data_IF_988664341405
#
_entry.id   IF_988664341405
#
_cell.length_a   1.000
_cell.length_b   1.000
_cell.length_c   1.000
_cell.angle_alpha   90.00
_cell.angle_beta   90.00
_cell.angle_gamma   90.00
#
_symmetry.space_group_name_H-M   'P 1'
#
loop_
_entity.id
_entity.type
_entity.pdbx_description
1 polymer ?
#
# COMPACT_ATOMS: atom_id res chain seq x y z
N UNK A 1 19.43 -3.39 -10.63
CA UNK A 1 18.59 -2.39 -10.65
C UNK A 1 17.23 -2.84 -10.43
N UNK A 2 16.40 -3.14 -11.78
CA UNK A 2 14.47 -3.31 -10.94
C UNK A 2 14.64 -3.76 -10.16
N UNK A 3 15.30 -5.38 -10.02
CA UNK A 3 14.68 -6.17 -8.88
C UNK A 3 15.14 -5.41 -7.28
N UNK A 4 16.23 -4.81 -7.39
CA UNK A 4 17.01 -4.37 -6.34
C UNK A 4 16.36 -3.40 -5.79
N UNK A 5 15.60 -2.11 -6.53
CA UNK A 5 14.57 -1.19 -5.62
C UNK A 5 13.59 -1.97 -5.26
N UNK A 6 12.65 -2.70 -5.52
CA UNK A 6 11.57 -3.12 -5.34
C UNK A 6 12.02 -4.06 -4.19
N UNK A 7 12.79 -4.85 -4.05
CA UNK A 7 13.23 -5.76 -3.02
C UNK A 7 13.51 -4.67 -1.71
N UNK A 8 14.16 -3.28 -1.94
CA UNK A 8 14.52 -2.42 -1.25
C UNK A 8 13.26 -2.10 -0.20
N UNK A 9 12.31 -1.64 -1.59
CA UNK A 9 10.75 -1.33 -0.92
C UNK A 9 10.27 -2.45 -0.35
N UNK A 10 10.25 -3.68 -0.90
CA UNK A 10 9.42 -4.77 -0.18
C UNK A 10 10.09 -4.72 1.41
N UNK A 11 11.66 -4.64 1.74
CA UNK A 11 12.08 -4.49 3.02
C UNK A 11 11.98 -3.41 3.66
N UNK A 12 11.77 -2.41 3.57
CA UNK A 12 10.73 -1.25 4.01
C UNK A 12 9.45 -1.26 4.30
N UNK A 13 8.84 -1.33 3.81
CA UNK A 13 7.50 -2.05 4.29
C UNK A 13 7.59 -2.79 5.05
N UNK A 14 8.35 -4.01 5.01
CA UNK A 14 8.09 -4.94 6.23
C UNK A 14 9.16 -4.16 7.57
N UNK A 15 9.81 -3.50 7.67
CA UNK A 15 9.69 -2.44 8.95
C UNK A 15 8.65 -1.64 9.41
N UNK A 16 7.89 -1.57 8.52
CA UNK A 16 6.59 -0.70 8.91
C UNK A 16 5.41 -1.25 9.75
N UNK A 17 5.27 -2.43 8.38
CA UNK A 17 3.41 -3.10 8.72
C UNK A 17 4.16 -4.77 9.04
N UNK A 18 3.32 -5.42 10.07
CA UNK A 18 3.39 -6.98 10.57
C UNK A 18 3.64 -7.71 9.20
N UNK A 19 3.71 -9.17 9.32
CA UNK A 19 3.48 -10.12 8.26
C UNK A 19 1.83 -10.13 8.35
N UNK A 20 1.39 -10.26 7.56
CA UNK A 20 -0.02 -11.39 7.43
C UNK A 20 -0.88 -9.88 7.30
N UNK A 21 -0.44 -8.59 7.52
CA UNK A 21 -1.09 -7.47 7.59
C UNK A 21 -1.84 -7.04 6.16
N UNK A 22 -3.22 -7.35 5.98
CA UNK A 22 -3.80 -7.18 4.39
C UNK A 22 -3.81 -5.16 4.30
N UNK A 23 -3.33 -5.27 2.71
CA UNK A 23 -2.88 -4.34 1.95
C UNK A 23 -3.48 -4.01 0.45
N UNK A 24 -4.21 -3.05 0.32
CA UNK A 24 -4.63 -2.31 -0.91
C UNK A 24 -3.79 -2.03 -1.86
N UNK A 25 -3.51 -2.63 -3.31
CA UNK A 25 -2.84 -2.16 -4.42
C UNK A 25 -2.79 -3.31 -5.08
N UNK A 26 -2.32 -2.87 -6.94
CA UNK A 26 -1.58 -3.61 -7.77
C UNK A 26 -0.08 -3.61 -7.28
N UNK A 27 0.48 -2.54 -6.83
CA UNK A 27 2.25 -2.81 -6.25
C UNK A 27 2.40 -3.76 -4.97
N UNK A 28 1.37 -3.62 -4.10
CA UNK A 28 1.16 -4.56 -3.48
C UNK A 28 1.95 -6.07 -3.28
N UNK A 29 1.37 -6.35 -4.77
CA UNK A 29 1.39 -7.32 -5.14
C UNK A 29 3.10 -7.98 -5.65
N UNK A 30 3.23 -7.10 -6.13
CA UNK A 30 5.18 -6.50 -6.55
C UNK A 30 5.75 -6.35 -5.37
N UNK A 31 5.76 -6.37 -3.79
CA UNK A 31 6.59 -6.13 -3.18
C UNK A 31 6.24 -7.13 -1.59
N UNK A 32 5.01 -8.07 -2.35
CA UNK A 32 4.83 -8.75 -0.69
C UNK A 32 6.00 -10.22 -0.30
N UNK A 33 6.97 -10.03 -0.95
CA UNK A 33 7.85 -11.27 -0.85
C UNK A 33 8.81 -11.34 0.57
N UNK A 34 9.23 -10.10 0.44
CA UNK A 34 10.31 -9.76 1.87
C UNK A 34 9.59 -9.74 3.21
N UNK A 35 8.37 -8.94 2.91
CA UNK A 35 7.72 -8.83 4.00
C UNK A 35 5.87 -9.77 4.60
N UNK A 36 5.69 -10.21 4.01
CA UNK A 36 4.91 -11.32 4.01
C UNK A 36 3.11 -10.25 4.07
N UNK A 37 3.21 -9.11 3.20
CA UNK A 37 2.22 -8.34 3.72
C UNK A 37 0.72 -9.21 2.97
N UNK A 38 -0.46 -9.48 2.87
CA UNK A 38 -1.70 -9.95 2.12
C UNK A 38 -2.30 -8.82 1.22
N UNK A 39 -1.32 -9.19 -0.24
CA UNK A 39 -1.84 -7.91 -0.96
C UNK A 39 -3.32 -8.44 -1.34
N UNK A 40 -4.60 -7.24 -1.23
CA UNK A 40 -6.14 -7.66 -1.59
C UNK A 40 -6.25 -6.20 -3.03
N UNK A 41 -6.27 -7.07 -4.38
CA UNK A 41 -6.19 -6.97 -5.32
C UNK A 41 -8.05 -6.60 -5.52
N UNK A 42 -7.97 -5.41 -6.25
CA UNK A 42 -9.36 -4.59 -6.46
C UNK A 42 -9.59 -4.58 -7.77
N UNK A 43 -10.41 -5.30 -8.96
CA UNK A 43 -10.57 -5.32 -10.59
C UNK A 43 -12.22 -5.71 -10.59
N UNK A 44 -12.82 -5.04 -11.37
CA UNK A 44 -14.44 -5.57 -12.15
C UNK A 44 -14.45 -7.24 -12.09
N UNK A 45 -13.34 -8.03 -12.79
CA UNK A 45 -13.61 -9.12 -12.80
C UNK A 45 -13.73 -10.13 -11.50
N UNK A 46 -13.16 -9.84 -10.45
CA UNK A 46 -13.08 -10.22 -9.42
C UNK A 46 -14.16 -10.35 -7.98
N UNK A 47 -15.26 -9.78 -9.07
CA UNK A 47 -16.39 -9.80 -8.13
C UNK A 47 -16.16 -8.32 -7.07
N UNK A 48 -14.89 -8.66 -6.15
CA UNK A 48 -14.64 -7.42 -5.03
C UNK A 48 -15.35 -6.18 -5.57
N UNK A 49 -15.43 -5.52 -6.59
CA UNK A 49 -15.23 -4.23 -7.23
C UNK A 49 -16.36 -2.95 -6.29
N UNK A 50 -17.25 -4.37 -6.31
CA UNK A 50 -18.49 -3.26 -5.16
C UNK A 50 -17.60 -2.64 -3.83
N UNK A 51 -17.17 -3.27 -3.06
CA UNK A 51 -16.38 -3.25 -1.83
C UNK A 51 -15.24 -2.41 -1.98
N UNK A 52 -14.69 -2.00 -2.89
CA UNK A 52 -13.28 -1.25 -2.83
C UNK A 52 -13.63 0.21 -1.34
N UNK A 53 -14.77 0.18 -1.63
CA UNK A 53 -15.25 2.00 -0.74
C UNK A 53 -15.35 1.20 0.51
N UNK A 54 -15.81 0.15 1.09
CA UNK A 54 -15.98 -0.60 2.23
C UNK A 54 -15.42 -1.85 3.28
N UNK A 55 -14.09 -2.32 2.31
CA UNK A 55 -13.18 -2.63 2.95
C UNK A 55 -11.83 -1.86 3.97
N UNK A 56 -12.87 -1.73 5.21
CA UNK A 56 -12.02 -0.81 6.10
C UNK A 56 -11.57 -2.07 7.00
N UNK A 57 -11.16 -3.10 7.06
CA UNK A 57 -10.30 -4.04 6.97
C UNK A 57 -8.82 -4.03 6.57
N UNK A 58 -9.03 -3.30 5.82
CA UNK A 58 -7.82 -3.13 4.74
C UNK A 58 -7.43 -2.04 4.65
N UNK A 59 -7.06 -1.73 6.16
CA UNK A 59 -6.24 -0.48 6.61
C UNK A 59 -5.81 0.39 5.71
N UNK A 60 -4.48 -0.54 4.91
CA UNK A 60 -3.79 0.32 4.13
C UNK A 60 -3.80 0.52 2.47
N UNK A 61 -3.16 1.25 1.90
CA UNK A 61 -3.23 1.08 0.69
C UNK A 61 -1.75 1.45 0.47
N UNK A 62 -1.32 1.44 -0.88
CA UNK A 62 0.54 1.01 -1.48
C UNK A 62 -0.20 1.26 -3.20
N UNK A 63 0.61 2.49 -3.65
CA UNK A 63 0.51 2.88 -4.47
C UNK A 63 0.98 3.57 -5.41
N UNK A 64 1.41 4.16 -6.70
CA UNK A 64 2.05 4.94 -7.39
C UNK A 64 1.62 6.45 -6.78
N UNK A 65 2.93 7.24 -6.63
CA UNK A 65 2.46 8.66 -6.66
C UNK A 65 3.00 9.68 -7.52
N UNK A 66 3.91 9.28 -8.09
CA UNK A 66 4.68 10.00 -9.07
C UNK A 66 4.66 8.70 -10.57
N UNK A 67 4.33 9.03 -11.77
CA UNK A 67 4.30 10.43 -12.20
C UNK A 67 2.46 10.83 -11.86
N UNK A 68 1.88 10.48 -11.31
CA UNK A 68 0.47 10.82 -10.69
C UNK A 68 0.14 9.83 -9.68
N UNK A 69 -0.76 10.09 -8.57
CA UNK A 69 -1.32 9.66 -7.85
C UNK A 69 -2.22 8.64 -8.32
N UNK A 70 -2.24 7.44 -7.95
CA UNK A 70 -3.07 6.23 -8.50
C UNK A 70 -3.42 6.16 -10.17
N UNK A 71 -1.83 6.06 -10.59
CA UNK A 71 -1.41 5.78 -12.28
C UNK A 71 -1.88 4.32 -12.55
N UNK A 72 -2.47 3.30 -11.43
CA UNK A 72 -2.40 2.29 -11.68
C UNK A 72 -3.61 1.59 -12.44
N UNK A 73 -4.65 2.93 -11.96
CA UNK A 73 -5.77 2.95 -12.81
C UNK A 73 -7.18 3.60 -11.59
N UNK A 74 -8.80 3.55 -12.42
CA UNK A 74 -9.42 4.03 -12.26
C UNK A 74 -9.85 3.55 -10.21
N UNK A 75 -9.34 2.44 -10.28
CA UNK A 75 -9.71 1.69 -9.20
C UNK A 75 -9.40 2.67 -8.09
N UNK A 76 -7.92 1.98 -7.86
CA UNK A 76 -7.27 2.39 -6.93
C UNK A 76 -7.56 4.05 -6.42
N UNK A 77 -7.69 5.12 -7.35
CA UNK A 77 -8.05 6.31 -7.72
C UNK A 77 -10.02 6.35 -6.85
N UNK A 78 -10.74 5.73 -7.16
CA UNK A 78 -11.88 5.45 -6.24
C UNK A 78 -11.63 4.49 -4.95
N UNK A 79 -11.05 3.77 -4.76
CA UNK A 79 -10.14 3.62 -3.11
C UNK A 79 -9.38 5.01 -2.59
N UNK A 80 -9.17 5.75 -3.22
CA UNK A 80 -8.32 7.09 -2.60
C UNK A 80 -9.58 7.94 -2.27
N UNK A 81 -10.69 8.43 -3.26
CA UNK A 81 -11.46 9.26 -3.01
C UNK A 81 -12.40 8.46 -2.00
N UNK A 82 -12.57 7.27 -1.68
CA UNK A 82 -13.39 7.02 -0.57
C UNK A 82 -13.21 7.16 1.29
N UNK A 83 -11.70 7.64 0.84
CA UNK A 83 -11.11 7.72 2.15
C UNK A 83 -10.23 8.80 2.23
N UNK A 84 -11.09 9.75 2.17
CA UNK A 84 -10.55 11.87 2.41
C UNK A 84 -9.62 11.85 3.69
N UNK A 85 -9.85 11.80 4.93
CA UNK A 85 -8.85 11.50 5.96
C UNK A 85 -7.52 10.66 5.91
N UNK A 86 -7.39 10.03 4.41
CA UNK A 86 -5.98 9.20 4.52
C UNK A 86 -4.71 9.85 4.31
N UNK A 87 -3.70 9.58 5.18
CA UNK A 87 -2.42 9.90 5.65
C UNK A 87 -1.21 9.18 4.96
N UNK A 88 -0.20 10.08 3.76
CA UNK A 88 0.90 9.43 3.73
C UNK A 88 1.54 9.07 4.97
N UNK A 89 2.05 7.07 5.33
CA UNK A 89 3.21 7.08 6.33
C UNK A 89 4.54 7.21 5.72
N UNK A 90 4.70 6.73 4.79
CA UNK A 90 6.06 6.97 4.08
C UNK A 90 5.83 6.77 2.73
N UNK A 91 7.02 7.13 1.64
CA UNK A 91 7.46 7.16 0.11
C UNK A 91 8.46 6.71 0.06
N UNK A 92 8.69 5.78 -0.94
CA UNK A 92 9.89 5.26 -1.26
C UNK A 92 9.71 4.79 -3.11
N UNK A 93 11.15 5.04 -3.65
CA UNK A 93 11.55 4.64 -4.86
C UNK A 93 11.23 3.59 -5.50
N UNK A 94 10.59 2.97 -6.67
CA UNK A 94 10.41 1.62 -6.97
C UNK A 94 10.92 2.12 -8.98
N UNK A 95 10.80 0.76 -9.63
CA UNK A 95 11.23 0.45 -10.86
C UNK A 95 10.46 -0.23 -11.51
N UNK A 96 9.28 0.52 -12.39
CA UNK A 96 8.33 0.18 -13.15
C UNK A 96 8.42 0.77 -14.21
N UNK A 97 8.66 1.52 -14.41
CA UNK A 97 9.28 2.21 -15.90
C UNK A 97 10.78 2.29 -16.36
N UNK A 98 10.74 2.17 -17.60
CA UNK A 98 12.16 2.11 -18.05
C UNK A 98 12.58 4.01 -17.78
N UNK A 99 13.20 4.12 -16.62
CA UNK A 99 13.64 5.33 -16.06
C UNK A 99 13.59 5.48 -14.63
N UNK A 100 13.28 4.53 -14.06
CA UNK A 100 13.67 4.69 -12.58
C UNK A 100 13.03 5.28 -11.85
N UNK A 101 12.78 6.39 -11.93
CA UNK A 101 11.56 7.33 -11.09
C UNK A 101 10.49 7.49 -10.38
N UNK A 102 10.29 6.09 -10.62
CA UNK A 102 8.64 5.83 -10.12
C UNK A 102 8.46 5.82 -8.59
N UNK A 103 7.83 7.08 -7.58
CA UNK A 103 8.02 6.86 -6.53
C UNK A 103 6.39 6.62 -5.79
N UNK A 104 6.54 5.26 -4.78
CA UNK A 104 5.14 4.97 -4.82
C UNK A 104 5.18 4.90 -2.94
N UNK A 105 3.58 5.37 -2.56
CA UNK A 105 3.81 5.56 -1.09
C UNK A 105 2.23 4.53 -0.40
N UNK A 106 2.89 4.33 1.03
CA UNK A 106 2.25 3.58 1.96
C UNK A 106 1.45 5.03 2.39
N UNK A 107 -0.03 4.76 2.67
CA UNK A 107 -1.00 5.51 2.84
C UNK A 107 -1.53 4.69 3.86
N UNK A 108 -2.34 5.55 5.11
CA UNK A 108 -3.22 4.56 6.01
C UNK A 108 -4.60 5.26 5.23
N UNK A 109 -5.64 4.67 5.62
CA UNK A 109 -6.87 5.50 5.11
C UNK A 109 -7.69 6.06 6.14
N UNK A 110 -7.47 5.80 7.22
CA UNK A 110 -8.17 7.05 8.40
C UNK A 110 -7.32 8.13 8.92
N UNK A 111 -6.04 7.72 8.78
CA UNK A 111 -5.46 9.11 9.58
C UNK A 111 -4.55 9.09 10.25
N UNK A 112 -5.74 8.44 11.46
CA UNK A 112 -5.22 8.30 12.77
C UNK A 112 -3.69 7.39 12.80
N UNK A 113 -3.24 7.98 13.73
CA UNK A 113 -1.60 7.20 13.96
C UNK A 113 -2.19 5.74 14.35
N UNK A 114 -1.04 5.02 13.98
CA UNK A 114 -1.31 3.47 14.12
C UNK A 114 -1.31 3.06 15.40
N UNK A 115 -2.27 1.73 16.04
CA UNK A 115 -2.72 1.98 17.71
C UNK A 115 -1.23 1.66 18.40
N UNK A 116 -1.12 2.43 19.00
CA UNK A 116 0.32 1.96 20.04
C UNK A 116 0.11 0.79 20.57
N UNK A 117 -0.41 -0.28 20.58
CA UNK A 117 -0.54 -1.80 21.19
C UNK A 117 0.82 -2.38 21.16
N UNK A 118 1.62 -2.36 22.03
CA UNK A 118 2.64 -2.86 22.17
C UNK A 118 3.77 -1.85 22.96
N UNK A 119 3.06 -1.28 24.54
CA UNK A 119 3.88 -0.50 24.90
C UNK A 119 3.40 -0.37 26.55
N UNK A 120 2.57 -1.48 27.15
CA UNK A 120 2.12 -1.94 28.33
C UNK A 120 2.23 -3.27 28.39
N UNK A 121 3.91 -3.95 28.36
CA UNK A 121 3.59 -5.19 29.03
C UNK A 121 5.82 -5.63 29.46
N UNK A 122 5.63 -4.39 30.49
CA UNK A 122 6.83 -4.80 30.75
C UNK A 122 7.21 -3.71 31.98
N UNK A 123 5.78 -3.55 33.13
CA UNK A 123 6.52 -2.64 34.40
C UNK A 123 6.14 -3.69 35.50
#
# INVERSE_FOLDING_TARGET
DRTYKNYEASRLIGRVLPPETLVHGKLANGLSLENRIRPIFIGHEFGNYADRKRRDDVRYILTYIAPSAGYEGSQIMDVLSAYPHRRVIMTFDVAETIGGHDTAALIDKFGAEPAAETRRAHD
#
